data_IF_249340294848
#
_entry.id   IF_249340294848
#
_cell.length_a   1.000
_cell.length_b   1.000
_cell.length_c   1.000
_cell.angle_alpha   90.00
_cell.angle_beta   90.00
_cell.angle_gamma   90.00
#
_symmetry.space_group_name_H-M   'P 1'
#
loop_
_entity.id
_entity.type
_entity.pdbx_description
1 polymer ?
#
# COMPACT_ATOMS: atom_id res chain seq x y z
N UNK A 1 -8.36 9.31 38.96
CA UNK A 1 -9.52 9.32 38.20
C UNK A 1 -9.35 7.78 37.42
N UNK A 2 -10.73 6.97 37.71
CA UNK A 2 -10.90 5.29 37.39
C UNK A 2 -11.06 5.86 35.86
N UNK A 3 -10.45 5.07 34.65
CA UNK A 3 -10.31 5.17 33.65
C UNK A 3 -11.91 4.58 33.34
N UNK A 4 -12.86 5.65 32.46
CA UNK A 4 -13.98 4.82 32.55
C UNK A 4 -14.15 3.12 31.41
N UNK A 5 -14.92 2.62 31.54
CA UNK A 5 -14.86 1.32 30.76
C UNK A 5 -15.84 1.67 29.59
N UNK A 6 -16.53 2.43 29.03
CA UNK A 6 -17.03 3.17 27.76
C UNK A 6 -15.50 3.62 26.94
N UNK A 7 -14.19 4.11 27.89
CA UNK A 7 -13.24 5.01 27.09
C UNK A 7 -11.92 3.51 27.00
N UNK A 8 -12.13 2.26 27.72
CA UNK A 8 -11.67 1.06 27.78
C UNK A 8 -11.80 0.39 26.48
N UNK A 9 -13.60 0.06 26.10
CA UNK A 9 -13.89 0.19 24.90
C UNK A 9 -13.84 0.16 23.70
N UNK A 10 -13.77 1.85 24.18
CA UNK A 10 -13.24 2.40 22.69
C UNK A 10 -11.90 2.23 22.21
N UNK A 11 -11.16 2.34 23.01
CA UNK A 11 -9.42 1.92 22.61
C UNK A 11 -9.51 0.34 22.17
N UNK A 12 -9.95 -0.36 22.74
CA UNK A 12 -9.73 -1.86 22.76
C UNK A 12 -10.35 -2.35 20.93
N UNK A 13 -11.39 -1.21 20.51
CA UNK A 13 -12.30 -1.25 19.31
C UNK A 13 -11.30 -0.73 18.07
N UNK A 14 -10.71 0.70 18.40
CA UNK A 14 -10.14 1.81 17.55
C UNK A 14 -8.45 0.70 17.39
N UNK A 15 -8.27 -0.15 18.14
CA UNK A 15 -6.95 -0.94 18.60
C UNK A 15 -7.49 -1.86 17.07
N UNK A 16 -8.24 -2.29 17.49
CA UNK A 16 -8.66 -3.70 16.14
C UNK A 16 -8.83 -3.25 14.79
N UNK A 17 -9.14 -2.01 14.67
CA UNK A 17 -9.56 -1.41 13.46
C UNK A 17 -7.98 -0.94 13.03
N UNK A 18 -7.25 -0.51 13.84
CA UNK A 18 -5.71 0.04 12.97
C UNK A 18 -4.93 -1.36 13.37
N UNK A 19 -4.64 -2.33 13.53
CA UNK A 19 -4.44 -3.79 13.11
C UNK A 19 -5.35 -4.44 11.84
N UNK A 20 -6.50 -4.29 11.71
CA UNK A 20 -7.21 -4.42 10.39
C UNK A 20 -6.58 -4.07 9.50
N UNK A 21 -6.48 -2.46 9.44
CA UNK A 21 -5.71 -1.76 8.54
C UNK A 21 -4.24 -2.41 7.96
N UNK A 22 -3.76 -2.70 9.23
CA UNK A 22 -2.04 -3.58 8.77
C UNK A 22 -2.05 -4.82 7.79
N UNK A 23 -3.48 -5.64 8.51
CA UNK A 23 -3.58 -6.50 7.15
C UNK A 23 -4.21 -7.16 6.23
N UNK A 24 -4.96 -6.18 6.25
CA UNK A 24 -5.31 -5.40 4.47
C UNK A 24 -3.88 -4.67 3.95
N UNK A 25 -3.07 -3.74 4.34
CA UNK A 25 -2.17 -3.66 3.44
C UNK A 25 -0.99 -4.93 3.30
N UNK A 26 -1.01 -5.68 4.30
CA UNK A 26 0.14 -6.91 3.98
C UNK A 26 -0.74 -7.87 2.65
N UNK A 27 -2.16 -7.83 2.97
CA UNK A 27 -2.75 -8.66 1.65
C UNK A 27 -2.70 -7.97 0.06
N UNK A 28 -2.90 -6.69 0.33
CA UNK A 28 -2.03 -5.71 -1.03
C UNK A 28 -1.23 -5.55 -1.57
N UNK A 29 -0.25 -5.57 -0.41
CA UNK A 29 1.36 -6.39 -0.87
C UNK A 29 1.28 -7.51 -1.95
N UNK A 30 0.94 -8.73 -1.14
CA UNK A 30 1.28 -9.59 -1.83
C UNK A 30 0.29 -10.18 -3.16
N UNK A 31 -0.78 -9.65 -3.09
CA UNK A 31 -1.66 -8.99 -4.69
C UNK A 31 -0.88 -8.10 -5.45
N UNK A 32 -0.24 -7.29 -5.29
CA UNK A 32 0.54 -6.40 -6.06
C UNK A 32 1.91 -7.28 -6.96
N UNK A 33 2.20 -8.22 -5.88
CA UNK A 33 3.74 -9.03 -6.30
C UNK A 33 3.11 -10.56 -7.10
N UNK A 34 2.27 -11.03 -7.05
CA UNK A 34 1.24 -12.17 -7.62
C UNK A 34 0.69 -11.42 -8.96
N UNK A 35 -0.31 -10.66 -8.87
CA UNK A 35 -0.62 -10.43 -9.81
C UNK A 35 0.59 -9.58 -11.31
N UNK A 36 1.18 -8.78 -10.34
CA UNK A 36 2.50 -8.00 -11.18
C UNK A 36 3.35 -9.23 -12.28
N UNK A 37 3.62 -10.51 -11.25
CA UNK A 37 4.55 -11.35 -11.89
C UNK A 37 3.56 -12.50 -12.83
N UNK A 38 2.22 -12.13 -12.65
CA UNK A 38 1.22 -13.01 -13.41
C UNK A 38 1.23 -12.55 -14.94
N UNK A 39 0.94 -11.08 -14.86
CA UNK A 39 1.11 -9.90 -16.03
C UNK A 39 2.39 -10.38 -16.79
N UNK A 40 3.48 -9.84 -16.27
CA UNK A 40 4.95 -9.81 -17.13
C UNK A 40 5.02 -11.60 -17.36
N UNK A 41 4.81 -12.43 -16.72
CA UNK A 41 4.64 -13.78 -17.32
C UNK A 41 3.74 -13.82 -18.88
N UNK A 42 2.91 -13.12 -18.48
CA UNK A 42 1.45 -13.07 -19.54
C UNK A 42 2.36 -12.22 -20.66
N UNK A 43 2.65 -11.26 -20.29
CA UNK A 43 3.21 -10.45 -21.13
C UNK A 43 4.36 -10.89 -22.12
N UNK A 44 5.30 -12.22 -21.75
CA UNK A 44 6.08 -12.68 -22.53
C UNK A 44 5.81 -13.46 -23.12
N UNK A 45 4.86 -14.98 -22.76
CA UNK A 45 3.89 -15.83 -23.16
C UNK A 45 2.76 -14.97 -24.78
N UNK A 46 2.49 -14.16 -24.86
CA UNK A 46 2.19 -13.59 -26.06
C UNK A 46 2.64 -12.79 -27.15
N UNK A 47 2.39 -13.08 -27.97
CA UNK A 47 3.12 -13.17 -29.65
C UNK A 47 3.35 -11.55 -30.38
N UNK A 48 4.50 -11.67 -31.06
CA UNK A 48 4.79 -10.54 -31.44
C UNK A 48 5.63 -9.32 -30.93
N UNK A 49 7.25 -8.68 -31.17
CA UNK A 49 7.93 -8.45 -30.71
C UNK A 49 7.86 -6.58 -30.37
N UNK A 50 6.69 -5.93 -30.83
CA UNK A 50 6.29 -4.69 -30.54
C UNK A 50 5.30 -4.88 -29.28
N UNK A 51 4.41 -5.82 -29.47
CA UNK A 51 3.13 -6.08 -28.69
C UNK A 51 3.92 -6.37 -27.39
N UNK A 52 4.93 -7.23 -27.22
CA UNK A 52 5.76 -7.95 -25.79
C UNK A 52 6.02 -6.76 -25.50
N UNK A 53 6.96 -6.00 -26.07
CA UNK A 53 7.49 -4.96 -24.85
C UNK A 53 6.35 -3.50 -24.09
N UNK A 54 5.70 -3.97 -25.27
CA UNK A 54 4.50 -2.65 -24.57
C UNK A 54 3.63 -3.93 -23.37
N UNK A 55 3.45 -4.86 -23.56
CA UNK A 55 2.94 -5.90 -22.39
C UNK A 55 3.61 -6.03 -20.95
N UNK A 56 5.08 -5.88 -21.28
CA UNK A 56 6.21 -5.77 -20.29
C UNK A 56 5.68 -4.34 -19.02
N UNK A 57 5.72 -2.92 -20.15
CA UNK A 57 5.71 -2.34 -19.79
C UNK A 57 4.73 -1.80 -18.98
N UNK A 58 3.21 -2.26 -19.50
CA UNK A 58 2.05 -2.41 -18.28
C UNK A 58 1.89 -3.18 -17.63
N UNK A 59 2.45 -4.31 -17.48
CA UNK A 59 2.44 -5.37 -16.36
C UNK A 59 3.20 -4.87 -15.47
N UNK A 60 4.54 -3.70 -15.19
CA UNK A 60 5.35 -2.93 -14.82
C UNK A 60 4.56 -1.84 -14.27
N UNK A 61 3.44 -1.01 -14.74
CA UNK A 61 2.59 0.12 -14.17
C UNK A 61 1.51 -0.60 -13.61
N UNK A 62 0.68 -2.18 -13.64
CA UNK A 62 0.52 -2.47 -12.54
C UNK A 62 0.84 -2.52 -11.37
N UNK A 63 1.68 -2.20 -11.07
CA UNK A 63 2.73 -1.68 -9.58
C UNK A 63 1.99 -0.46 -8.76
N UNK A 64 1.33 0.45 -9.90
CA UNK A 64 0.98 1.94 -9.53
C UNK A 64 -0.20 2.13 -9.09
N UNK A 65 -1.60 1.37 -9.41
CA UNK A 65 -2.64 1.56 -8.56
C UNK A 65 -2.54 0.76 -6.86
N UNK A 66 -1.87 -0.25 -7.35
CA UNK A 66 -1.41 -1.08 -5.84
C UNK A 66 -0.94 -0.12 -4.78
N UNK A 67 0.31 0.47 -5.20
CA UNK A 67 0.94 1.73 -4.22
C UNK A 67 0.06 2.92 -3.85
N UNK A 68 -0.92 3.46 -5.24
CA UNK A 68 -1.77 4.33 -4.14
C UNK A 68 -2.49 3.79 -3.37
N UNK A 69 -3.45 2.43 -3.66
CA UNK A 69 -4.25 2.18 -2.52
C UNK A 69 -3.50 1.58 -1.13
N UNK A 70 -2.29 1.15 -0.90
CA UNK A 70 -1.62 1.04 -0.05
C UNK A 70 -1.43 2.18 0.84
N UNK A 71 -1.07 2.99 -0.11
CA UNK A 71 -0.63 4.69 0.57
C UNK A 71 -1.79 5.02 1.23
N UNK A 72 -3.14 5.37 0.36
CA UNK A 72 -4.34 5.19 1.01
C UNK A 72 -4.69 5.01 2.23
N UNK A 73 -4.62 3.25 2.51
CA UNK A 73 -4.80 2.36 3.96
C UNK A 73 -3.72 3.24 5.05
N UNK A 74 -2.75 3.45 4.46
CA UNK A 74 -1.52 3.98 5.33
C UNK A 74 -2.03 5.43 6.21
N UNK A 75 -2.78 5.93 5.33
CA UNK A 75 -3.42 7.39 5.69
C UNK A 75 -4.74 7.06 6.78
N UNK A 76 -5.57 5.88 6.31
CA UNK A 76 -6.43 5.88 7.29
C UNK A 76 -6.11 5.29 8.62
N UNK A 77 -5.03 4.29 8.82
CA UNK A 77 -4.35 4.08 9.55
C UNK A 77 -3.50 4.99 10.61
N UNK A 78 -3.07 6.06 9.96
CA UNK A 78 -2.42 7.15 10.47
C UNK A 78 -3.27 7.74 11.35
N UNK A 79 -4.33 8.30 10.45
CA UNK A 79 -5.55 8.93 11.19
C UNK A 79 -6.88 8.54 12.32
N UNK A 80 -6.16 7.04 12.44
CA UNK A 80 -7.16 6.02 13.40
C UNK A 80 -6.09 6.02 14.50
N UNK A 81 -4.71 6.37 14.30
CA UNK A 81 -3.29 6.48 15.28
C UNK A 81 -3.58 7.72 16.23
N UNK A 82 -3.88 8.85 15.74
CA UNK A 82 -4.52 9.85 16.61
C UNK A 82 -5.06 9.72 17.94
N UNK A 83 -6.23 9.21 17.45
CA UNK A 83 -7.01 9.08 18.72
C UNK A 83 -6.52 8.02 19.92
N UNK A 84 -6.06 7.12 19.27
CA UNK A 84 -4.91 5.70 20.17
C UNK A 84 -4.10 6.55 21.43
N UNK A 85 -3.44 7.59 20.29
CA UNK A 85 -2.31 8.27 21.00
C UNK A 85 -2.83 9.01 22.11
N UNK A 86 -4.25 9.74 21.85
CA UNK A 86 -4.94 10.63 22.49
C UNK A 86 -5.34 9.94 23.93
N UNK A 87 -6.12 8.49 23.74
CA UNK A 87 -6.16 7.96 25.05
C UNK A 87 -5.31 7.72 25.44
N UNK A 88 -4.10 7.05 25.42
CA UNK A 88 -2.99 6.94 25.79
C UNK A 88 -2.21 7.94 26.76
N UNK A 89 -2.22 9.31 26.37
CA UNK A 89 -1.95 10.13 26.77
C UNK A 89 -2.83 10.58 27.92
N UNK A 90 -4.13 10.77 28.36
CA UNK A 90 -4.88 10.86 28.41
C UNK A 90 -4.96 9.99 30.01
N UNK A 91 -4.85 8.83 30.09
CA UNK A 91 -4.61 7.54 30.67
C UNK A 91 -2.97 7.95 31.22
N UNK A 92 -1.91 8.40 30.75
CA UNK A 92 -0.62 8.79 31.10
C UNK A 92 -0.12 9.81 31.95
N UNK A 93 -1.11 10.88 31.71
CA UNK A 93 -1.20 12.66 32.53
C UNK A 93 -2.94 12.26 33.64
N UNK A 94 -3.36 10.99 33.83
CA UNK A 94 -4.28 11.15 34.83
C UNK A 94 -5.74 12.43 34.05
N UNK A 95 -5.58 12.65 32.76
CA UNK A 95 -6.08 13.58 32.38
C UNK A 95 -7.50 13.35 32.06
N UNK A 96 -8.95 14.27 32.14
CA UNK A 96 -10.04 13.67 31.68
C UNK A 96 -10.43 13.60 30.43
N UNK A 97 -10.94 12.66 30.19
CA UNK A 97 -10.97 12.37 28.24
C UNK A 97 -12.54 11.84 27.86
N UNK A 98 -12.91 12.34 26.88
CA UNK A 98 -14.47 12.30 26.44
C UNK A 98 -14.26 10.92 25.44
N UNK A 99 -15.46 9.95 26.40
CA UNK A 99 -15.30 8.46 25.23
C UNK A 99 -16.10 8.97 24.02
N UNK A 100 -16.62 7.99 23.08
CA UNK A 100 -16.79 7.87 21.67
C UNK A 100 -16.52 9.19 20.65
N UNK A 101 -15.49 9.34 20.69
CA UNK A 101 -15.06 10.86 19.67
C UNK A 101 -14.31 10.02 18.60
N UNK A 102 -14.11 8.46 18.53
CA UNK A 102 -13.34 7.77 16.94
C UNK A 102 -13.86 8.32 15.78
N UNK A 103 -15.03 8.81 14.88
CA UNK A 103 -15.16 9.06 14.07
C UNK A 103 -15.01 10.67 14.27
N UNK A 104 -15.26 11.45 15.21
CA UNK A 104 -15.01 12.71 14.72
C UNK A 104 -13.46 12.84 15.13
N UNK A 105 -12.89 12.62 15.88
CA UNK A 105 -11.28 12.49 15.59
C UNK A 105 -10.46 11.90 14.56
N UNK A 106 -10.76 11.27 13.72
CA UNK A 106 -10.41 10.27 12.53
C UNK A 106 -10.51 11.67 11.18
N UNK A 107 -11.97 12.15 10.98
CA UNK A 107 -12.49 12.86 10.51
C UNK A 107 -11.56 14.16 10.65
N UNK A 108 -11.41 14.90 12.04
CA UNK A 108 -10.67 15.97 11.75
C UNK A 108 -8.89 15.22 11.35
N UNK A 109 -8.74 14.44 11.52
CA UNK A 109 -7.48 14.30 11.37
C UNK A 109 -7.20 13.77 9.96
N UNK A 110 -7.98 12.59 9.17
CA UNK A 110 -8.06 12.79 7.85
C UNK A 110 -7.95 14.45 6.99
N UNK A 111 -9.13 15.22 7.59
CA UNK A 111 -9.28 16.41 6.83
C UNK A 111 -7.99 17.33 7.04
N UNK A 112 -7.17 16.97 7.89
CA UNK A 112 -6.07 17.50 8.34
C UNK A 112 -4.27 17.12 7.04
N UNK A 113 -4.89 16.25 6.64
CA UNK A 113 -3.75 15.85 5.67
C UNK A 113 -3.71 16.07 4.54
N UNK A 114 -2.21 16.73 4.17
CA UNK A 114 -1.75 17.69 2.69
C UNK A 114 -1.10 16.72 1.85
N UNK A 115 -1.36 17.36 0.83
CA UNK A 115 -0.72 16.36 -0.52
C UNK A 115 0.53 16.28 0.05
N UNK A 116 1.53 16.79 0.42
CA UNK A 116 2.77 16.28 1.35
C UNK A 116 2.58 15.18 1.88
N UNK A 117 2.04 15.33 2.87
CA UNK A 117 1.87 13.94 3.72
C UNK A 117 1.24 12.75 3.09
N UNK A 118 0.36 13.25 1.90
CA UNK A 118 0.42 11.25 0.85
C UNK A 118 1.30 11.33 0.41
N UNK A 119 2.02 11.89 -0.70
CA UNK A 119 3.70 11.70 -1.09
C UNK A 119 4.66 11.48 0.38
N UNK A 120 4.64 12.09 1.57
CA UNK A 120 5.53 11.38 2.69
C UNK A 120 5.40 10.03 2.68
N UNK A 121 3.88 9.72 3.19
CA UNK A 121 3.19 8.52 2.81
C UNK A 121 3.82 7.48 2.36
N UNK A 122 3.56 7.94 0.77
CA UNK A 122 4.10 7.01 -0.44
C UNK A 122 5.57 6.57 -0.70
N UNK A 123 6.19 7.36 -0.03
CA UNK A 123 8.03 7.04 -0.70
C UNK A 123 8.07 6.80 0.82
N UNK A 124 7.56 6.88 1.69
CA UNK A 124 7.86 5.67 3.04
C UNK A 124 8.31 4.28 2.60
N UNK A 125 9.80 3.93 2.98
CA UNK A 125 10.20 2.14 2.72
C UNK A 125 9.13 1.30 2.67
N UNK A 126 8.37 1.69 3.75
CA UNK A 126 7.44 0.18 4.74
C UNK A 126 5.97 -0.03 3.00
N UNK A 127 5.55 1.33 2.14
CA UNK A 127 4.72 1.49 1.61
C UNK A 127 5.49 1.03 0.03
N UNK A 128 6.60 1.85 -0.25
CA UNK A 128 6.93 1.88 -1.35
C UNK A 128 8.16 0.34 -1.66
N UNK A 129 8.19 0.09 -0.93
CA UNK A 129 9.52 -1.16 -1.60
C UNK A 129 8.58 -2.19 -2.39
N UNK A 130 7.58 -2.78 -2.28
CA UNK A 130 6.99 -3.46 -2.81
C UNK A 130 6.92 -3.44 -3.71
N UNK A 131 6.24 -2.22 -4.42
CA UNK A 131 5.85 -1.39 -5.84
C UNK A 131 6.86 -1.16 -6.41
N UNK A 132 8.06 -0.72 -6.30
CA UNK A 132 9.22 -0.21 -6.44
C UNK A 132 10.15 -1.10 -7.24
N UNK A 133 9.96 -2.33 -6.15
CA UNK A 133 11.06 -3.64 -6.82
C UNK A 133 10.37 -4.23 -8.01
N UNK A 134 8.99 -4.44 -8.43
CA UNK A 134 8.27 -4.92 -9.33
C UNK A 134 8.54 -3.80 -10.60
N UNK A 135 8.12 -2.33 -10.64
CA UNK A 135 7.98 -1.48 -11.15
C UNK A 135 9.72 -1.95 -12.06
N UNK A 136 10.90 -1.68 -11.37
CA UNK A 136 12.13 -1.47 -12.00
C UNK A 136 12.33 -2.67 -12.43
N UNK A 137 12.11 -3.87 -11.94
CA UNK A 137 12.27 -4.95 -12.42
C UNK A 137 11.05 -5.36 -13.92
N UNK A 138 10.60 -5.04 -14.20
CA UNK A 138 9.33 -4.83 -14.83
C UNK A 138 9.72 -3.98 -16.34
N UNK A 139 10.49 -2.58 -16.04
CA UNK A 139 11.30 -1.79 -16.60
C UNK A 139 12.23 -2.19 -17.24
N UNK A 140 13.33 -2.77 -16.09
CA UNK A 140 14.46 -3.40 -16.17
C UNK A 140 15.04 -4.11 -17.68
N UNK A 141 13.55 -5.01 -17.43
CA UNK A 141 13.07 -6.37 -18.23
C UNK A 141 12.95 -6.01 -19.53
N UNK A 142 11.80 -4.99 -19.39
CA UNK A 142 11.49 -3.98 -20.90
C UNK A 142 12.64 -3.13 -21.77
N UNK A 143 13.80 -3.33 -20.77
CA UNK A 143 14.81 -2.53 -21.43
C UNK A 143 15.92 -3.24 -22.02
N UNK A 144 16.40 -4.22 -21.08
CA UNK A 144 17.45 -5.31 -21.63
C UNK A 144 17.23 -6.59 -22.06
N UNK A 145 16.17 -6.93 -21.69
CA UNK A 145 15.86 -7.93 -22.15
C UNK A 145 14.41 -8.42 -22.65
N UNK A 146 13.90 -7.33 -23.89
CA UNK A 146 12.81 -7.20 -24.65
C UNK A 146 12.36 -8.92 -24.83
N UNK A 147 11.36 -9.44 -25.33
CA UNK A 147 11.29 -11.12 -25.40
C UNK A 147 11.74 -11.52 -26.33
N UNK A 148 12.72 -11.63 -27.27
CA UNK A 148 12.62 -12.47 -28.73
C UNK A 148 11.65 -13.55 -29.10
N UNK A 149 11.73 -13.79 -30.36
CA UNK A 149 11.03 -15.11 -31.08
C UNK A 149 12.09 -15.70 -31.47
N UNK A 150 11.51 -17.15 -31.13
CA UNK A 150 12.43 -18.02 -31.36
C UNK A 150 12.57 -18.81 -32.58
N UNK A 151 11.97 -17.96 -33.82
CA UNK A 151 12.25 -18.19 -35.55
C UNK A 151 13.20 -17.61 -35.42
N UNK A 152 14.07 -16.81 -34.90
CA UNK A 152 15.39 -16.37 -35.47
C UNK A 152 16.62 -17.55 -35.26
N UNK A 153 16.76 -18.49 -34.81
CA UNK A 153 17.44 -19.94 -34.88
C UNK A 153 17.51 -20.53 -35.43
N UNK A 154 16.21 -20.67 -36.44
CA UNK A 154 16.07 -21.71 -37.74
C UNK A 154 17.13 -21.22 -39.26
N UNK A 155 17.26 -20.10 -39.19
CA UNK A 155 17.94 -19.54 -40.45
C UNK A 155 19.55 -19.87 -40.71
N UNK A 156 20.21 -20.13 -39.57
CA UNK A 156 22.03 -20.33 -39.40
C UNK A 156 21.62 -21.89 -39.64
N UNK A 157 21.43 -22.73 -40.43
CA UNK A 157 21.34 -24.28 -40.91
C UNK A 157 21.59 -24.03 -41.69
#
# INVERSE_FOLDING_TARGET
>A
MAVSDALIAEYQTLYQVYEAYQEQMLTLKEWSVTVGLSALVAAYLVGGQKIRRMGVVLAALISVPFWIIDTMWKMYQKASLVRLELIEHCVRYNIECVPMQSVASWQASYSSFDFWDWISTAINPNVCLPHIVLLLLGLFLACRRPPHHPSTMQSQR
#
